data_IF_921738701765
#
_entry.id   IF_921738701765
#
_cell.length_a   1.000
_cell.length_b   1.000
_cell.length_c   1.000
_cell.angle_alpha   90.00
_cell.angle_beta   90.00
_cell.angle_gamma   90.00
#
_symmetry.space_group_name_H-M   'P 1'
#
loop_
_entity.id
_entity.type
_entity.pdbx_description
1 polymer ?
#
# COMPACT_ATOMS: atom_id res chain seq x y z
N UNK A 1 50.82 -0.98 -10.65
CA UNK A 1 49.73 -1.33 -9.82
C UNK A 1 49.07 -0.81 -10.69
N UNK A 2 47.38 -1.23 -10.80
CA UNK A 2 46.12 -1.04 -11.50
C UNK A 2 46.19 -2.46 -11.60
N UNK A 3 45.52 -3.31 -10.73
CA UNK A 3 44.26 -4.35 -11.00
C UNK A 3 43.68 -4.98 -10.30
N UNK A 4 42.69 -4.55 -9.49
CA UNK A 4 41.75 -5.34 -8.24
C UNK A 4 40.94 -4.17 -8.01
N UNK A 5 40.38 -3.73 -8.51
CA UNK A 5 38.79 -3.36 -8.59
C UNK A 5 37.30 -4.60 -8.61
N UNK A 6 37.14 -5.28 -7.29
CA UNK A 6 36.20 -6.20 -7.59
C UNK A 6 35.12 -6.01 -7.73
N UNK A 7 34.59 -5.88 -8.71
CA UNK A 7 32.49 -5.07 -8.49
C UNK A 7 32.39 -6.26 -7.79
N UNK A 8 31.62 -5.61 -6.65
CA UNK A 8 30.66 -6.44 -5.70
C UNK A 8 29.58 -5.92 -6.53
N UNK A 9 29.08 -6.62 -7.40
CA UNK A 9 28.09 -6.59 -7.64
C UNK A 9 26.77 -6.89 -6.86
N UNK A 10 25.78 -5.92 -6.43
CA UNK A 10 24.73 -6.59 -5.41
C UNK A 10 24.07 -7.22 -6.31
N UNK A 11 23.97 -8.61 -5.90
CA UNK A 11 23.08 -9.46 -6.55
C UNK A 11 21.26 -9.38 -5.85
N UNK A 12 20.78 -8.25 -6.29
CA UNK A 12 19.25 -8.01 -6.41
C UNK A 12 18.38 -9.82 -5.83
N UNK A 13 18.22 -9.93 -4.97
CA UNK A 13 17.63 -10.91 -4.68
C UNK A 13 16.20 -10.93 -5.33
N UNK A 14 15.80 -11.32 -6.64
CA UNK A 14 14.59 -11.45 -7.75
C UNK A 14 13.85 -12.76 -7.16
N UNK A 15 12.42 -12.44 -6.45
CA UNK A 15 12.06 -13.30 -5.83
C UNK A 15 10.76 -13.51 -7.34
N UNK A 16 10.59 -14.74 -7.21
CA UNK A 16 9.82 -15.44 -8.44
C UNK A 16 8.60 -15.66 -8.24
N UNK A 17 7.74 -16.02 -9.02
CA UNK A 17 6.14 -16.48 -8.67
C UNK A 17 5.36 -17.12 -9.86
N UNK A 18 4.80 -17.99 -9.66
CA UNK A 18 4.23 -18.87 -10.97
C UNK A 18 2.87 -18.65 -10.45
N UNK A 19 2.27 -18.01 -11.84
CA UNK A 19 0.86 -17.94 -12.33
C UNK A 19 0.53 -19.55 -12.94
N UNK A 20 -0.98 -19.56 -12.63
CA UNK A 20 -1.42 -21.30 -12.99
C UNK A 20 -3.07 -20.65 -13.99
N UNK A 21 -3.51 -21.34 -14.29
CA UNK A 21 -4.49 -21.09 -14.89
C UNK A 21 -5.24 -22.60 -15.22
N UNK A 22 -6.71 -22.38 -15.24
CA UNK A 22 -7.75 -23.53 -15.43
C UNK A 22 -8.74 -23.43 -15.57
N UNK A 23 -9.76 -24.24 -16.43
CA UNK A 23 -11.32 -23.98 -16.89
C UNK A 23 -12.02 -23.75 -15.75
N UNK A 24 -12.87 -22.82 -15.99
CA UNK A 24 -14.24 -22.95 -15.02
C UNK A 24 -15.03 -23.45 -15.40
N UNK A 25 -15.69 -24.48 -14.28
CA UNK A 25 -16.35 -25.44 -14.63
C UNK A 25 -17.98 -24.64 -15.20
N UNK A 26 -18.65 -25.84 -16.20
CA UNK A 26 -19.86 -25.05 -16.13
C UNK A 26 -21.27 -26.14 -16.09
N UNK A 27 -22.18 -26.14 -16.43
CA UNK A 27 -23.68 -27.18 -16.25
C UNK A 27 -23.16 -28.05 -17.09
N UNK A 28 -22.43 -28.14 -18.54
CA UNK A 28 -22.64 -29.45 -19.16
C UNK A 28 -21.18 -29.85 -18.85
N UNK A 29 -20.54 -29.39 -17.94
CA UNK A 29 -19.15 -29.94 -17.62
C UNK A 29 -18.75 -29.13 -16.35
N UNK A 30 -19.25 -30.23 -15.27
CA UNK A 30 -19.07 -29.44 -13.54
C UNK A 30 -17.51 -30.14 -13.15
N UNK A 31 -16.82 -30.55 -13.95
CA UNK A 31 -15.16 -31.64 -13.79
C UNK A 31 -14.64 -29.90 -13.36
N UNK A 32 -13.60 -29.90 -12.12
CA UNK A 32 -12.84 -28.54 -12.41
C UNK A 32 -11.10 -29.20 -12.97
N UNK A 33 -10.64 -28.94 -13.47
CA UNK A 33 -9.48 -28.98 -14.70
C UNK A 33 -8.49 -28.83 -13.78
N UNK A 34 -7.38 -29.43 -13.47
CA UNK A 34 -5.90 -29.58 -12.90
C UNK A 34 -4.90 -27.79 -13.01
N UNK A 35 -5.25 -26.92 -12.29
CA UNK A 35 -4.25 -26.18 -12.72
C UNK A 35 -2.90 -25.79 -13.49
N UNK A 36 -2.82 -25.60 -14.90
CA UNK A 36 -1.81 -25.50 -15.60
C UNK A 36 -0.63 -24.43 -15.33
N UNK A 37 0.47 -24.37 -15.46
CA UNK A 37 1.37 -23.24 -15.04
C UNK A 37 1.07 -22.25 -16.51
N UNK A 38 1.23 -20.90 -16.22
CA UNK A 38 0.26 -19.61 -17.44
C UNK A 38 1.31 -19.05 -17.76
N UNK A 39 2.45 -18.74 -16.42
CA UNK A 39 3.44 -17.62 -16.40
C UNK A 39 4.40 -18.00 -15.06
N UNK A 40 5.56 -17.76 -15.35
CA UNK A 40 6.52 -17.57 -14.34
C UNK A 40 7.22 -16.23 -14.34
N UNK A 41 6.95 -15.21 -13.52
CA UNK A 41 7.58 -14.16 -13.40
C UNK A 41 8.36 -13.72 -12.08
N UNK A 42 9.52 -13.02 -12.15
CA UNK A 42 10.63 -12.55 -11.47
C UNK A 42 10.74 -11.32 -11.66
N UNK A 43 10.82 -10.80 -10.15
CA UNK A 43 10.21 -9.51 -8.94
C UNK A 43 10.84 -9.20 -8.68
N UNK A 44 11.14 -7.96 -8.53
CA UNK A 44 11.43 -6.84 -7.30
C UNK A 44 10.60 -5.88 -6.49
N UNK A 45 10.09 -6.41 -5.58
CA UNK A 45 9.55 -5.54 -5.06
C UNK A 45 9.52 -4.22 -4.37
N UNK A 46 10.85 -3.94 -4.85
CA UNK A 46 11.84 -2.56 -4.06
C UNK A 46 11.50 -1.23 -5.59
N UNK A 47 11.72 -2.15 -6.29
CA UNK A 47 11.53 -1.49 -7.53
C UNK A 47 10.17 -1.48 -8.47
N UNK A 48 9.18 -2.42 -7.46
CA UNK A 48 7.83 -2.49 -8.10
C UNK A 48 7.73 -2.79 -9.62
N UNK A 49 8.42 -3.82 -9.91
CA UNK A 49 9.09 -4.27 -11.32
C UNK A 49 9.42 -5.73 -11.84
N UNK A 50 8.40 -5.88 -12.78
CA UNK A 50 8.61 -7.24 -13.15
C UNK A 50 8.69 -7.89 -14.29
N UNK A 51 9.34 -9.11 -14.08
CA UNK A 51 10.18 -9.27 -15.32
C UNK A 51 9.53 -10.98 -15.85
N UNK A 52 8.77 -11.15 -17.52
CA UNK A 52 8.80 -12.21 -17.43
C UNK A 52 9.73 -13.34 -17.92
N UNK A 53 9.83 -14.66 -16.94
CA UNK A 53 10.77 -15.29 -17.42
C UNK A 53 10.67 -16.34 -18.28
N UNK A 54 8.78 -16.53 -18.36
CA UNK A 54 8.03 -17.74 -18.87
C UNK A 54 6.68 -17.21 -19.15
N UNK A 55 6.04 -17.74 -20.38
CA UNK A 55 4.65 -17.71 -20.33
C UNK A 55 4.29 -18.77 -21.64
N UNK A 56 2.88 -19.64 -20.88
CA UNK A 56 2.55 -20.77 -21.63
C UNK A 56 1.09 -20.34 -21.73
N UNK A 57 0.56 -19.98 -22.65
CA UNK A 57 -0.72 -19.75 -23.20
C UNK A 57 -1.76 -20.57 -23.02
N UNK A 58 -2.90 -20.25 -22.67
CA UNK A 58 -3.82 -21.62 -22.24
C UNK A 58 -4.17 -22.45 -23.19
N UNK A 59 -3.44 -23.57 -23.28
CA UNK A 59 -4.14 -24.70 -24.68
C UNK A 59 -5.23 -25.43 -23.97
N UNK A 60 -6.23 -24.96 -24.94
CA UNK A 60 -7.60 -25.71 -25.04
C UNK A 60 -8.54 -25.22 -26.22
N UNK A 61 -9.35 -25.59 -27.08
CA UNK A 61 -10.24 -25.40 -27.96
C UNK A 61 -11.26 -24.54 -26.97
N UNK A 62 -10.81 -23.86 -26.59
CA UNK A 62 -12.09 -23.08 -25.38
C UNK A 62 -12.90 -22.08 -26.17
N UNK A 63 -14.17 -22.11 -26.24
CA UNK A 63 -14.96 -21.01 -26.57
C UNK A 63 -14.50 -19.52 -26.78
N UNK A 64 -14.70 -18.76 -27.18
CA UNK A 64 -14.41 -16.76 -26.43
C UNK A 64 -14.70 -16.63 -25.35
N UNK A 65 -16.08 -17.00 -25.19
CA UNK A 65 -16.98 -16.56 -23.74
C UNK A 65 -16.35 -17.72 -22.49
N UNK A 66 -15.51 -18.86 -22.52
CA UNK A 66 -15.78 -19.95 -21.65
C UNK A 66 -14.84 -19.16 -20.64
N UNK A 67 -14.72 -19.38 -19.44
CA UNK A 67 -14.89 -18.75 -18.15
C UNK A 67 -13.09 -19.47 -17.79
N UNK A 68 -12.07 -18.91 -17.65
CA UNK A 68 -10.65 -19.50 -16.93
C UNK A 68 -10.83 -18.92 -16.02
N UNK A 69 -9.63 -19.00 -15.09
CA UNK A 69 -9.84 -18.84 -13.68
C UNK A 69 -8.39 -18.37 -13.72
N UNK A 70 -7.25 -17.55 -13.19
CA UNK A 70 -5.78 -17.27 -13.49
C UNK A 70 -5.76 -16.98 -12.12
N UNK A 71 -4.70 -17.33 -11.76
CA UNK A 71 -4.18 -16.85 -10.32
C UNK A 71 -2.78 -18.00 -9.30
N UNK A 72 -2.87 -17.82 -8.12
CA UNK A 72 -1.90 -18.70 -7.40
C UNK A 72 -2.70 -19.83 -6.98
N UNK A 73 -2.05 -20.82 -6.50
CA UNK A 73 -2.37 -22.17 -6.45
C UNK A 73 -1.78 -22.22 -4.82
N UNK A 74 -2.30 -22.61 -3.99
CA UNK A 74 -0.92 -23.29 -2.92
C UNK A 74 -1.14 -24.63 -3.28
N UNK A 75 -0.24 -25.25 -2.90
CA UNK A 75 -0.46 -26.67 -3.22
C UNK A 75 -0.29 -27.37 -1.82
N UNK A 76 -0.61 -26.92 -0.92
CA UNK A 76 -0.55 -27.05 0.32
C UNK A 76 -2.25 -27.14 0.81
N UNK A 77 -2.82 -25.93 0.75
CA UNK A 77 -4.18 -25.46 1.28
C UNK A 77 -5.20 -25.80 0.57
N UNK A 78 -4.56 -26.28 -1.21
CA UNK A 78 -5.69 -26.16 -2.29
C UNK A 78 -6.51 -24.82 -2.50
N UNK A 79 -5.73 -23.97 -1.89
CA UNK A 79 -6.57 -22.38 -1.98
C UNK A 79 -6.17 -21.80 -3.35
N UNK A 80 -7.10 -21.50 -3.87
CA UNK A 80 -7.13 -20.47 -4.85
C UNK A 80 -7.65 -18.95 -4.93
N UNK A 81 -6.16 -18.18 -5.31
CA UNK A 81 -6.37 -16.86 -4.96
C UNK A 81 -6.13 -15.93 -6.25
N UNK A 82 -7.04 -15.17 -7.22
CA UNK A 82 -7.23 -14.65 -8.29
C UNK A 82 -8.16 -14.48 -8.39
N UNK A 83 -8.31 -14.29 -9.91
CA UNK A 83 -9.60 -13.70 -10.92
C UNK A 83 -9.99 -14.72 -12.16
N UNK A 84 -10.96 -14.87 -12.48
CA UNK A 84 -11.65 -14.87 -14.09
C UNK A 84 -11.80 -14.16 -14.62
N UNK A 85 -11.42 -14.31 -16.05
CA UNK A 85 -11.41 -14.21 -17.58
C UNK A 85 -12.15 -14.62 -18.27
N UNK A 86 -12.32 -14.16 -19.30
CA UNK A 86 -12.57 -15.49 -20.79
C UNK A 86 -11.74 -15.64 -21.30
N UNK A 87 -12.06 -16.73 -21.99
CA UNK A 87 -10.62 -17.43 -22.91
C UNK A 87 -10.26 -16.17 -24.29
N UNK A 88 -11.05 -15.64 -24.79
CA UNK A 88 -10.64 -14.61 -25.68
C UNK A 88 -9.36 -13.40 -25.09
N UNK A 89 -9.62 -13.32 -23.97
CA UNK A 89 -8.55 -12.33 -23.24
C UNK A 89 -7.37 -13.13 -23.44
N UNK A 90 -6.76 -13.77 -23.57
CA UNK A 90 -5.51 -14.31 -24.25
C UNK A 90 -5.70 -14.85 -25.58
N UNK A 91 -6.20 -14.22 -27.08
CA UNK A 91 -6.00 -13.82 -28.05
C UNK A 91 -4.72 -13.22 -28.40
N UNK A 92 -3.89 -13.40 -29.32
CA UNK A 92 -3.20 -12.62 -29.90
C UNK A 92 -3.01 -11.17 -30.05
N UNK A 93 -4.86 -11.07 -30.23
CA UNK A 93 -4.67 -9.75 -30.84
C UNK A 93 -4.81 -8.45 -29.80
N UNK A 94 -4.66 -9.08 -28.48
CA UNK A 94 -4.35 -8.50 -27.05
C UNK A 94 -3.04 -8.10 -26.37
N UNK A 95 -2.71 -7.19 -25.79
CA UNK A 95 -1.59 -7.49 -25.08
C UNK A 95 -2.07 -7.66 -23.67
N UNK A 96 -1.71 -8.52 -23.15
CA UNK A 96 -1.86 -8.87 -21.45
C UNK A 96 -1.05 -8.09 -20.92
N UNK A 97 -1.94 -8.00 -19.59
CA UNK A 97 -1.38 -7.14 -18.11
C UNK A 97 -1.26 -7.99 -17.22
N UNK A 98 -0.25 -8.73 -16.61
CA UNK A 98 -0.38 -9.57 -15.11
C UNK A 98 0.29 -8.05 -14.60
N UNK A 99 -0.92 -8.03 -13.10
CA UNK A 99 -1.25 -7.25 -11.77
C UNK A 99 -0.48 -8.23 -10.61
N UNK A 100 0.53 -7.95 -10.31
CA UNK A 100 0.46 -9.34 -9.14
C UNK A 100 0.77 -8.31 -7.72
N UNK A 101 -0.13 -8.50 -6.95
CA UNK A 101 -0.12 -7.72 -5.60
C UNK A 101 0.44 -8.56 -4.71
N UNK A 102 1.29 -7.84 -3.72
CA UNK A 102 2.21 -8.38 -3.09
C UNK A 102 1.81 -7.50 -1.13
N UNK A 103 1.99 -8.17 -0.41
CA UNK A 103 2.01 -7.90 0.57
C UNK A 103 3.31 -6.77 0.93
N UNK A 104 3.11 -6.29 2.55
CA UNK A 104 4.34 -5.64 3.44
C UNK A 104 5.40 -6.99 3.19
N UNK A 105 5.53 -7.95 3.69
CA UNK A 105 6.47 -8.39 3.09
C UNK A 105 7.71 -9.08 2.04
N UNK A 106 6.43 -8.54 0.97
CA UNK A 106 6.56 -8.94 -0.22
C UNK A 106 6.15 -10.79 -1.13
N UNK A 107 5.61 -11.13 -0.30
CA UNK A 107 4.71 -12.30 -0.63
C UNK A 107 3.85 -12.29 -1.50
N UNK A 108 3.10 -13.03 -2.39
CA UNK A 108 2.06 -12.79 -3.73
C UNK A 108 1.00 -12.89 -2.54
N UNK A 109 -0.06 -11.99 -2.91
CA UNK A 109 -1.55 -12.21 -2.19
C UNK A 109 -2.60 -12.21 -2.83
N UNK A 110 -2.23 -11.48 -4.34
CA UNK A 110 -3.70 -11.60 -5.41
C UNK A 110 -2.69 -11.60 -6.55
N UNK A 111 -3.84 -11.17 -7.69
CA UNK A 111 -3.01 -11.46 -9.27
C UNK A 111 -4.65 -11.17 -10.33
N UNK A 112 -4.01 -9.83 -10.45
CA UNK A 112 -4.85 -8.76 -11.55
C UNK A 112 -4.82 -9.25 -12.69
N UNK A 113 -5.58 -9.00 -14.24
CA UNK A 113 -4.94 -9.65 -15.39
C UNK A 113 -6.36 -8.84 -16.14
N UNK A 114 -5.25 -7.88 -17.23
CA UNK A 114 -6.10 -7.09 -18.07
C UNK A 114 -5.69 -7.07 -19.34
N UNK A 115 -6.27 -6.47 -19.98
CA UNK A 115 -6.08 -7.14 -21.76
C UNK A 115 -6.14 -5.15 -22.33
N UNK A 116 -5.58 -5.22 -23.04
CA UNK A 116 -5.70 -3.85 -23.99
C UNK A 116 -5.35 -4.24 -25.64
N UNK A 117 -6.15 -3.52 -26.70
CA UNK A 117 -5.89 -3.69 -28.26
C UNK A 117 -4.17 -3.72 -28.38
N UNK A 118 -4.09 -5.21 -28.97
CA UNK A 118 -3.01 -4.81 -29.62
C UNK A 118 -2.30 -3.93 -30.33
N UNK A 119 -1.09 -2.77 -29.93
CA UNK A 119 -0.49 -1.77 -30.78
C UNK A 119 1.14 -2.04 -30.71
N UNK A 120 2.02 -1.05 -31.25
CA UNK A 120 3.18 -1.46 -30.77
C UNK A 120 3.79 -1.11 -29.36
N UNK A 121 4.42 -2.07 -28.78
CA UNK A 121 4.73 -2.44 -27.87
C UNK A 121 5.42 -3.57 -27.29
N UNK A 122 5.47 -4.09 -25.85
CA UNK A 122 5.63 -5.04 -25.17
C UNK A 122 4.32 -5.73 -25.36
N UNK A 123 4.03 -7.31 -25.89
CA UNK A 123 3.21 -8.24 -25.66
C UNK A 123 2.16 -8.37 -24.32
N UNK A 124 3.56 -8.68 -23.81
CA UNK A 124 3.14 -8.72 -22.26
C UNK A 124 3.68 -7.64 -20.79
N UNK A 125 2.75 -7.43 -20.40
CA UNK A 125 3.25 -6.73 -19.35
C UNK A 125 3.38 -6.93 -17.93
N UNK A 126 4.47 -6.30 -17.37
CA UNK A 126 4.09 -6.74 -15.53
C UNK A 126 3.94 -5.72 -14.83
N UNK A 127 3.05 -5.46 -13.95
CA UNK A 127 3.11 -4.91 -12.91
C UNK A 127 3.13 -5.50 -11.59
N UNK A 128 4.16 -5.00 -10.48
CA UNK A 128 3.78 -5.25 -8.94
C UNK A 128 3.71 -4.41 -8.07
N UNK A 129 2.08 -4.46 -7.30
CA UNK A 129 1.17 -3.51 -6.37
C UNK A 129 2.12 -3.72 -5.21
N UNK A 130 2.56 -3.24 -4.70
CA UNK A 130 2.79 -3.23 -3.19
C UNK A 130 1.29 -3.00 -2.33
N UNK A 131 1.07 -3.55 -1.32
CA UNK A 131 0.17 -3.19 -0.47
C UNK A 131 0.28 -2.18 0.03
N UNK A 132 -0.38 -1.02 0.51
CA UNK A 132 -0.28 0.06 1.05
C UNK A 132 -1.53 0.39 2.20
N UNK A 133 -1.25 0.86 3.39
CA UNK A 133 -2.28 1.62 4.26
C UNK A 133 -2.98 2.06 3.44
N UNK A 134 -4.73 2.57 2.86
CA UNK A 134 -5.26 3.41 2.81
C UNK A 134 -5.02 4.90 3.53
N UNK A 135 -5.77 5.70 2.68
CA UNK A 135 -5.98 6.98 3.72
C UNK A 135 -6.98 7.17 4.71
N UNK A 136 -6.21 7.59 5.81
CA UNK A 136 -6.88 7.19 6.94
C UNK A 136 -7.67 8.77 7.36
N UNK A 137 -8.99 8.33 7.77
CA UNK A 137 -9.60 10.34 8.19
C UNK A 137 -8.75 10.34 9.15
N UNK A 138 -8.88 12.43 8.65
CA UNK A 138 -8.28 12.84 9.96
C UNK A 138 -9.14 13.50 10.68
N UNK A 139 -9.11 12.86 12.35
CA UNK A 139 -10.45 12.76 12.96
C UNK A 139 -10.18 14.38 13.78
N UNK A 140 -11.04 15.18 14.08
CA UNK A 140 -10.63 16.44 14.69
C UNK A 140 -10.12 15.60 16.32
N UNK A 141 -10.00 16.45 16.86
CA UNK A 141 -9.41 15.94 18.29
C UNK A 141 -10.99 16.00 19.30
N UNK A 142 -11.33 14.65 20.57
CA UNK A 142 -12.05 14.52 21.07
C UNK A 142 -12.76 16.15 21.67
N UNK A 143 -13.73 16.70 21.44
CA UNK A 143 -14.21 17.52 22.46
C UNK A 143 -14.12 17.15 23.73
N UNK A 144 -13.42 17.20 25.24
CA UNK A 144 -13.51 17.09 26.36
C UNK A 144 -14.43 18.19 26.96
N UNK A 145 -15.52 17.85 27.17
CA UNK A 145 -16.37 18.27 28.18
C UNK A 145 -16.21 18.14 29.77
N UNK A 146 -16.57 19.06 30.49
CA UNK A 146 -16.69 19.12 31.95
C UNK A 146 -17.71 18.21 32.36
N UNK A 147 -18.33 17.94 33.32
CA UNK A 147 -19.45 17.80 33.82
C UNK A 147 -20.87 18.10 33.86
N UNK A 148 -20.56 19.16 33.46
CA UNK A 148 -21.92 20.09 33.46
C UNK A 148 -21.79 20.09 31.20
N UNK A 149 -21.40 19.39 30.88
CA UNK A 149 -21.61 19.15 29.56
C UNK A 149 -21.15 20.94 28.71
N UNK A 150 -20.43 21.41 29.13
CA UNK A 150 -19.63 22.27 28.40
C UNK A 150 -17.79 22.09 27.87
N UNK A 151 -17.30 23.04 27.38
CA UNK A 151 -15.96 23.18 27.00
C UNK A 151 -15.59 23.27 28.33
N UNK A 152 -14.26 23.20 28.65
CA UNK A 152 -13.40 23.00 30.38
C UNK A 152 -13.44 24.93 30.03
N UNK A 153 -14.13 25.33 30.47
CA UNK A 153 -12.97 27.06 30.27
C UNK A 153 -11.54 27.01 30.74
N UNK A 154 -11.33 27.69 30.11
CA UNK A 154 -10.04 28.49 30.08
C UNK A 154 -10.11 28.41 31.89
N UNK A 155 -9.30 28.43 32.73
CA UNK A 155 -9.57 28.97 34.31
C UNK A 155 -9.10 30.48 34.21
N UNK A 156 -9.92 31.01 34.69
CA UNK A 156 -9.58 32.58 34.40
C UNK A 156 -8.67 33.24 34.90
N UNK A 157 -7.91 33.83 33.67
CA UNK A 157 -6.79 34.40 33.72
C UNK A 157 -6.65 34.96 34.71
N UNK A 158 -5.93 35.13 35.57
CA UNK A 158 -5.83 36.23 36.99
C UNK A 158 -5.36 37.97 36.24
N UNK A 159 -6.32 38.65 37.06
CA UNK A 159 -6.35 40.02 35.96
C UNK A 159 -4.98 40.43 36.63
N UNK A 160 -4.29 41.26 35.85
CA UNK A 160 -3.07 41.96 35.95
C UNK A 160 -2.79 43.13 37.34
N UNK A 161 -4.01 43.36 37.96
CA UNK A 161 -3.28 43.94 39.45
C UNK A 161 -3.77 42.31 40.37
N UNK A 162 -4.64 41.39 40.48
CA UNK A 162 -4.48 40.47 41.10
C UNK A 162 -3.01 39.70 40.85
N UNK A 163 -2.67 39.80 39.62
CA UNK A 163 -0.94 39.11 39.90
C UNK A 163 -0.15 40.29 39.96
N UNK A 164 -0.38 41.09 39.85
CA UNK A 164 1.21 42.34 40.21
C UNK A 164 0.69 43.17 41.19
N UNK A 165 -0.46 43.34 42.29
CA UNK A 165 -0.44 43.90 43.51
C UNK A 165 0.72 44.24 44.57
N UNK A 166 1.29 43.26 44.51
CA UNK A 166 2.56 43.05 45.71
C UNK A 166 3.58 44.09 44.62
N UNK A 167 3.47 43.82 43.28
CA UNK A 167 4.78 44.86 43.31
C UNK A 167 4.36 46.51 43.27
N UNK A 168 3.04 46.87 42.53
CA UNK A 168 2.43 47.69 43.29
C UNK A 168 2.97 48.45 44.77
N UNK A 169 2.75 47.57 45.85
CA UNK A 169 2.86 47.85 47.03
C UNK A 169 4.00 47.85 47.60
N UNK A 170 5.05 47.07 46.62
CA UNK A 170 6.74 47.06 47.04
C UNK A 170 6.93 48.48 46.50
N UNK A 171 6.73 48.98 45.30
CA UNK A 171 6.98 50.26 44.65
C UNK A 171 6.46 50.83 45.62
N UNK A 172 5.31 51.48 46.15
CA UNK A 172 5.24 52.06 47.05
C UNK A 172 5.87 52.71 48.51
N UNK A 173 6.04 51.10 49.15
CA UNK A 173 7.07 50.65 49.91
C UNK A 173 8.38 51.96 49.75
N UNK A 174 9.03 51.13 48.32
CA UNK A 174 10.31 52.01 48.05
C UNK A 174 9.88 53.43 48.14
N UNK A 175 9.09 54.30 47.73
CA UNK A 175 9.03 55.54 47.51
C UNK A 175 8.81 56.39 48.83
N UNK A 176 8.24 55.65 49.94
CA UNK A 176 7.88 56.14 51.21
C UNK A 176 9.31 55.89 51.84
N UNK A 177 10.26 54.92 51.89
CA UNK A 177 11.72 54.56 52.60
C UNK A 177 12.33 55.68 51.66
N UNK A 178 12.72 56.04 50.37
CA UNK A 178 13.50 56.84 49.78
C UNK A 178 12.72 58.53 49.53
N UNK A 179 11.88 58.54 49.62
CA UNK A 179 11.15 59.77 49.57
C UNK A 179 11.68 60.54 50.57
N UNK A 180 11.99 59.79 52.65
CA UNK A 180 11.82 60.76 53.69
C UNK A 180 12.97 61.21 53.58
N UNK A 181 13.51 62.17 52.72
CA UNK A 181 14.99 62.77 52.66
C UNK A 181 15.21 64.26 51.93
N UNK A 182 14.30 64.78 52.64
CA UNK A 182 14.60 66.62 52.66
C UNK A 182 13.68 67.19 53.62
N UNK A 183 14.32 66.96 54.67
CA UNK A 183 13.95 68.38 56.01
C UNK A 183 14.94 68.93 56.42
N UNK A 184 14.76 70.13 55.50
CA UNK A 184 15.18 71.28 56.24
C UNK A 184 13.86 71.43 57.40
#
# INVERSE_FOLDING_TARGET
MLLTQLLLLPFAVASSVTLYVSSVPTTSDPSISSPIPLAQIEYDVEQSAGTLASYTPPTGSYASDHLLRVGLSDSKSAAWRGIVTSAASFSEQYRKKFIIHVDEMGEPIHVGFGTSAKGSGQEIEIEIVKRSAGPKPVLNKPIVLNADGKLDSKEPEKTFLQKYWWVLALFLVVQLVSGGGDGK
#
